data_IF_182334928786
#
_entry.id   IF_182334928786
#
_cell.length_a   1.000
_cell.length_b   1.000
_cell.length_c   1.000
_cell.angle_alpha   90.00
_cell.angle_beta   90.00
_cell.angle_gamma   90.00
#
_symmetry.space_group_name_H-M   'P 1'
#
loop_
_entity.id
_entity.type
_entity.pdbx_description
1 polymer ?
#
# COMPACT_ATOMS: atom_id res chain seq x y z
N UNK A 1 12.98 19.17 -15.43
CA UNK A 1 12.64 17.28 -15.60
C UNK A 1 11.11 17.86 -16.00
N UNK A 2 10.15 16.40 -16.81
CA UNK A 2 9.04 16.85 -17.46
C UNK A 2 8.15 16.51 -16.49
N UNK A 3 7.36 17.02 -16.08
CA UNK A 3 6.36 17.41 -15.36
C UNK A 3 4.66 16.30 -15.49
N UNK A 4 3.69 15.96 -14.88
CA UNK A 4 2.80 15.43 -15.29
C UNK A 4 1.44 15.66 -14.22
N UNK A 5 0.84 16.21 -14.71
CA UNK A 5 -0.50 16.45 -14.20
C UNK A 5 -1.47 15.29 -13.56
N UNK A 6 -1.50 15.06 -12.33
CA UNK A 6 -2.69 14.09 -11.49
C UNK A 6 -3.64 14.61 -11.41
N UNK A 7 -4.98 14.25 -11.64
CA UNK A 7 -6.38 14.78 -10.90
C UNK A 7 -6.78 13.76 -10.14
N UNK A 8 -7.08 13.86 -8.56
CA UNK A 8 -7.91 13.01 -7.78
C UNK A 8 -9.05 12.92 -7.79
N UNK A 9 -9.86 12.09 -7.07
CA UNK A 9 -11.50 11.81 -7.64
C UNK A 9 -12.21 13.52 -6.87
N UNK A 10 -11.41 14.01 -5.87
CA UNK A 10 -12.13 15.25 -5.56
C UNK A 10 -11.89 16.15 -6.28
N UNK A 11 -11.45 16.18 -7.42
CA UNK A 11 -10.66 17.50 -8.45
C UNK A 11 -9.43 18.03 -8.10
N UNK A 12 -9.23 17.53 -7.06
CA UNK A 12 -7.47 18.32 -6.24
C UNK A 12 -6.29 17.71 -7.84
N UNK A 13 -5.28 19.02 -8.52
CA UNK A 13 -4.37 18.59 -8.97
C UNK A 13 -3.17 18.82 -8.80
N UNK A 14 -2.25 17.79 -8.70
CA UNK A 14 -0.54 17.34 -8.38
C UNK A 14 0.07 17.17 -9.47
N UNK A 15 0.78 18.46 -9.37
CA UNK A 15 1.75 18.84 -10.66
C UNK A 15 3.38 18.41 -9.79
N UNK A 16 3.43 16.87 -10.73
CA UNK A 16 4.64 16.37 -10.25
C UNK A 16 5.49 15.80 -10.93
N UNK A 17 7.19 15.35 -10.62
CA UNK A 17 7.99 14.89 -11.81
C UNK A 17 7.41 13.37 -12.49
N UNK A 18 7.51 13.16 -14.00
CA UNK A 18 7.09 11.76 -14.25
C UNK A 18 8.01 10.66 -13.78
N UNK A 19 8.98 11.26 -13.17
CA UNK A 19 9.84 9.45 -12.41
C UNK A 19 9.20 9.51 -11.13
N UNK A 20 9.07 10.57 -10.16
CA UNK A 20 8.01 10.01 -9.25
C UNK A 20 6.61 9.63 -9.65
N UNK A 21 5.74 9.86 -10.41
CA UNK A 21 4.88 9.16 -11.08
C UNK A 21 5.19 8.14 -11.51
N UNK A 22 6.23 7.53 -11.92
CA UNK A 22 6.39 6.18 -12.84
C UNK A 22 6.78 5.18 -10.81
N UNK A 23 6.81 5.48 -10.07
CA UNK A 23 6.77 4.89 -9.27
C UNK A 23 5.63 3.38 -9.19
N UNK A 24 4.23 4.67 -9.80
CA UNK A 24 3.78 3.67 -10.23
C UNK A 24 2.84 2.62 -11.44
N UNK A 25 3.15 1.52 -11.06
CA UNK A 25 2.78 0.69 -12.31
C UNK A 25 1.60 1.12 -13.31
N UNK A 26 0.56 1.02 -12.99
CA UNK A 26 -0.50 1.97 -13.88
C UNK A 26 0.30 3.27 -14.20
N UNK A 27 0.48 4.28 -13.54
CA UNK A 27 0.89 5.40 -14.65
C UNK A 27 1.67 5.28 -15.66
N UNK A 28 2.86 4.58 -14.71
CA UNK A 28 3.84 4.43 -16.11
C UNK A 28 3.47 3.43 -17.15
N UNK A 29 2.20 2.62 -17.13
CA UNK A 29 2.31 2.00 -18.56
C UNK A 29 1.04 3.34 -18.94
N UNK A 30 0.41 3.85 -18.38
CA UNK A 30 -0.42 4.98 -18.98
C UNK A 30 0.46 5.71 -20.08
N UNK A 31 1.74 6.60 -19.23
CA UNK A 31 2.05 7.43 -20.19
C UNK A 31 3.16 6.75 -21.28
N UNK A 32 3.54 5.68 -21.09
CA UNK A 32 4.28 4.65 -21.93
C UNK A 32 3.60 3.99 -23.50
N UNK A 33 2.28 3.64 -23.24
CA UNK A 33 0.91 3.09 -23.93
C UNK A 33 0.43 4.58 -24.85
N UNK A 34 0.12 5.68 -24.14
CA UNK A 34 -0.40 6.76 -24.99
C UNK A 34 0.33 7.36 -25.28
N UNK A 35 1.83 7.80 -25.21
CA UNK A 35 3.05 9.05 -25.89
C UNK A 35 2.79 10.36 -24.58
N UNK A 36 2.40 10.11 -23.38
CA UNK A 36 2.11 11.45 -22.97
C UNK A 36 3.21 11.71 -21.85
N UNK A 37 4.35 10.95 -22.19
CA UNK A 37 6.06 11.36 -21.26
C UNK A 37 6.11 12.80 -21.63
N UNK A 38 6.29 13.49 -23.14
CA UNK A 38 6.24 14.89 -23.59
C UNK A 38 5.18 15.71 -23.66
N UNK A 39 3.82 15.34 -22.94
CA UNK A 39 2.82 16.25 -22.94
C UNK A 39 2.67 16.86 -21.83
N UNK A 40 3.31 17.89 -21.09
CA UNK A 40 3.04 18.74 -20.40
C UNK A 40 1.19 19.43 -19.65
N UNK A 41 0.57 19.21 -21.04
CA UNK A 41 -0.44 19.82 -20.59
C UNK A 41 -1.72 18.55 -20.04
N UNK A 42 -0.82 17.02 -20.46
CA UNK A 42 -1.65 15.88 -20.15
C UNK A 42 -2.13 15.89 -19.05
N UNK A 43 -3.21 15.67 -18.19
CA UNK A 43 -4.04 15.45 -17.05
C UNK A 43 -5.02 14.26 -16.70
N UNK A 44 -3.58 13.25 -16.38
CA UNK A 44 -4.27 11.55 -15.68
C UNK A 44 -5.25 11.92 -14.63
N UNK A 45 -6.50 11.42 -14.97
CA UNK A 45 -7.10 11.15 -14.02
C UNK A 45 -7.58 9.65 -13.21
N UNK A 46 -7.38 10.05 -12.21
CA UNK A 46 -7.30 9.25 -10.64
C UNK A 46 -8.76 8.78 -9.62
N UNK A 47 -9.59 8.70 -10.41
CA UNK A 47 -11.35 8.63 -10.17
C UNK A 47 -11.36 7.81 -8.37
N UNK A 48 -10.87 7.15 -8.44
CA UNK A 48 -10.81 6.21 -7.44
C UNK A 48 -10.34 6.43 -6.45
N UNK A 49 -8.89 7.57 -6.72
CA UNK A 49 -7.84 8.12 -5.44
C UNK A 49 -8.43 9.87 -5.25
N UNK A 50 -8.86 10.09 -3.94
CA UNK A 50 -9.19 11.49 -3.25
C UNK A 50 -7.53 11.79 -2.81
N UNK A 51 -7.64 13.75 -3.09
CA UNK A 51 -6.65 13.95 -3.04
C UNK A 51 -5.70 13.92 -1.38
N UNK A 52 -6.18 13.38 -0.21
CA UNK A 52 -5.19 13.01 0.50
C UNK A 52 -4.59 11.96 0.63
N UNK A 53 -4.99 10.92 0.26
CA UNK A 53 -4.66 9.87 -0.26
C UNK A 53 -3.31 9.51 -1.17
N UNK A 54 -3.31 10.29 -2.17
CA UNK A 54 -3.11 10.58 -3.35
C UNK A 54 -1.39 11.17 -3.06
N UNK A 55 -1.52 12.04 -2.15
CA UNK A 55 -0.46 13.24 -1.48
C UNK A 55 0.45 12.34 -0.43
N UNK A 56 0.11 11.52 0.32
CA UNK A 56 0.57 10.43 0.73
C UNK A 56 1.43 9.80 -0.03
N UNK A 57 0.87 9.10 -0.77
CA UNK A 57 1.63 8.16 -1.86
C UNK A 57 3.04 8.44 -2.67
N UNK A 58 2.32 10.43 -3.17
CA UNK A 58 3.85 11.28 -3.66
C UNK A 58 4.69 11.79 -2.90
N UNK A 59 4.28 11.65 -1.42
CA UNK A 59 5.28 12.11 -0.24
C UNK A 59 6.09 10.79 -0.54
N UNK A 60 5.72 9.56 -0.14
CA UNK A 60 6.43 8.17 -0.14
C UNK A 60 6.72 7.91 -1.39
N UNK A 61 6.82 8.30 -2.67
CA UNK A 61 7.56 8.28 -3.79
C UNK A 61 8.61 9.16 -4.01
N UNK A 62 8.32 10.16 -2.96
CA UNK A 62 9.32 11.26 -3.11
C UNK A 62 10.33 10.43 -2.54
N UNK A 63 10.78 9.96 -1.31
CA UNK A 63 11.03 9.71 -0.30
C UNK A 63 12.19 8.73 -1.11
N UNK A 64 11.25 7.70 -1.69
CA UNK A 64 12.40 6.63 -2.24
C UNK A 64 12.20 6.60 -3.43
N UNK A 65 12.63 7.32 -4.51
CA UNK A 65 13.07 7.63 -5.84
C UNK A 65 14.17 7.26 -6.01
N UNK A 66 15.01 7.33 -5.28
CA UNK A 66 16.35 7.32 -5.34
C UNK A 66 16.86 6.22 -4.48
N UNK A 67 16.01 4.60 -4.28
CA UNK A 67 16.06 3.86 -3.31
C UNK A 67 16.94 2.98 -4.90
N UNK A 68 17.66 2.12 -4.45
CA UNK A 68 18.08 0.48 -5.12
C UNK A 68 17.52 -0.11 -5.30
N UNK A 69 17.29 -0.93 -6.74
CA UNK A 69 16.68 -1.61 -7.02
C UNK A 69 16.89 -2.88 -6.46
N UNK A 70 15.56 -3.56 -5.65
CA UNK A 70 15.98 -4.70 -5.08
C UNK A 70 16.80 -5.66 -5.83
N UNK A 71 17.62 -6.08 -5.15
CA UNK A 71 18.23 -7.26 -5.91
C UNK A 71 17.22 -8.95 -5.15
N UNK A 72 17.90 -10.12 -5.88
CA UNK A 72 17.24 -11.35 -5.40
C UNK A 72 17.27 -11.11 -3.83
N UNK A 73 18.17 -11.18 -3.38
CA UNK A 73 18.35 -11.29 -2.26
C UNK A 73 17.39 -10.20 -1.15
N UNK A 74 17.06 -9.23 -1.70
CA UNK A 74 15.87 -8.06 -1.18
C UNK A 74 14.79 -8.40 -1.25
N UNK A 75 14.35 -9.03 -2.80
CA UNK A 75 12.98 -10.05 -2.45
C UNK A 75 12.69 -11.31 -1.83
N UNK A 76 13.70 -11.54 -1.54
CA UNK A 76 13.93 -12.65 -0.23
C UNK A 76 13.55 -12.12 1.21
N UNK A 77 14.29 -11.55 1.29
CA UNK A 77 14.33 -10.34 3.08
C UNK A 77 12.74 -9.95 2.49
N UNK A 78 11.88 -9.52 1.73
CA UNK A 78 10.85 -8.68 1.91
C UNK A 78 10.00 -9.57 2.60
N UNK A 79 10.19 -10.95 1.81
CA UNK A 79 9.48 -11.97 2.47
C UNK A 79 9.04 -12.38 3.96
N UNK A 80 10.09 -11.59 4.74
CA UNK A 80 9.92 -11.47 5.83
C UNK A 80 9.45 -10.33 7.02
N UNK A 81 8.28 -10.68 7.64
CA UNK A 81 7.13 -9.31 8.38
C UNK A 81 7.93 -8.60 9.21
N UNK A 82 9.42 -9.16 9.51
CA UNK A 82 9.97 -8.31 10.70
C UNK A 82 11.17 -7.30 9.86
N UNK A 83 10.86 -6.97 8.21
CA UNK A 83 12.14 -6.27 7.94
C UNK A 83 10.81 -4.72 7.38
N UNK A 84 10.96 -3.95 7.83
CA UNK A 84 10.34 -2.20 7.71
C UNK A 84 11.46 -1.61 8.03
N UNK A 85 11.50 -0.33 7.41
CA UNK A 85 12.40 0.90 7.40
C UNK A 85 12.09 1.24 8.41
N UNK A 86 12.52 2.10 9.37
CA UNK A 86 12.45 3.06 10.55
C UNK A 86 11.32 4.49 9.79
N UNK A 87 11.83 4.32 8.85
CA UNK A 87 10.90 5.55 8.33
C UNK A 87 10.00 4.98 7.72
N UNK A 88 9.58 3.86 6.70
CA UNK A 88 8.16 3.22 6.97
C UNK A 88 7.15 2.98 7.75
N UNK A 89 8.08 2.70 9.16
CA UNK A 89 7.21 2.39 10.16
C UNK A 89 6.90 3.74 10.91
N UNK A 90 7.21 4.56 10.45
CA UNK A 90 6.90 6.25 11.28
C UNK A 90 5.95 6.74 10.13
N UNK A 91 5.96 6.57 8.95
CA UNK A 91 5.49 6.81 7.52
C UNK A 91 3.50 6.42 7.86
N UNK A 92 4.03 5.05 8.31
CA UNK A 92 2.77 3.83 8.29
C UNK A 92 2.26 4.18 9.59
N UNK A 93 2.69 4.81 10.26
CA UNK A 93 1.95 4.90 11.52
C UNK A 93 0.32 5.87 11.43
N UNK A 94 -0.33 5.48 10.85
CA UNK A 94 -2.18 5.98 10.73
C UNK A 94 -2.68 5.33 11.39
N UNK A 95 -3.94 5.71 11.29
CA UNK A 95 -5.29 5.27 11.91
C UNK A 95 -5.25 3.91 10.86
N UNK A 96 -6.43 2.88 11.68
CA UNK A 96 -6.56 1.48 10.93
C UNK A 96 -7.06 1.65 9.44
N UNK A 97 -8.01 3.20 9.43
CA UNK A 97 -9.09 3.58 7.67
C UNK A 97 -8.01 4.14 6.99
N UNK A 98 -7.27 4.94 7.06
CA UNK A 98 -6.28 5.14 6.53
C UNK A 98 -5.33 4.39 5.90
N UNK A 99 -4.51 3.38 6.85
CA UNK A 99 -3.89 2.44 6.47
C UNK A 99 -4.82 1.65 5.56
N UNK A 100 -6.07 1.23 5.54
CA UNK A 100 -6.55 0.31 4.44
C UNK A 100 -6.33 0.98 3.51
N UNK A 101 -7.13 2.24 3.58
CA UNK A 101 -7.30 3.07 2.30
C UNK A 101 -5.93 3.24 1.58
N UNK A 102 -4.82 3.22 1.98
CA UNK A 102 -3.66 3.11 1.33
C UNK A 102 -3.00 2.00 0.23
N UNK A 103 -3.44 0.79 1.30
CA UNK A 103 -3.33 -0.58 0.87
C UNK A 103 -4.42 -0.67 -0.60
N UNK A 104 -5.39 -0.01 -0.56
CA UNK A 104 -6.42 -0.13 -1.54
C UNK A 104 -5.85 0.70 -2.92
N UNK A 105 -5.24 1.75 -2.41
CA UNK A 105 -4.98 2.65 -3.55
C UNK A 105 -3.85 2.21 -3.96
N UNK A 106 -2.79 1.69 -2.91
CA UNK A 106 -1.64 1.37 -3.71
C UNK A 106 -1.35 -0.22 -4.26
N UNK A 107 -2.46 -0.93 -4.08
CA UNK A 107 -3.01 -1.69 -5.12
C UNK A 107 -3.57 -1.08 -6.66
N UNK A 108 -4.41 -0.71 -5.90
CA UNK A 108 -4.79 0.48 -7.62
C UNK A 108 -3.80 1.24 -8.46
N UNK A 109 -2.74 1.14 -7.94
CA UNK A 109 -1.73 2.02 -8.64
C UNK A 109 -0.35 1.21 -8.92
N UNK A 110 -0.42 0.16 -8.56
CA UNK A 110 0.23 -1.11 -9.03
C UNK A 110 1.26 -0.45 -8.27
N UNK A 111 1.56 -0.19 -6.78
CA UNK A 111 2.70 0.48 -6.29
C UNK A 111 3.15 -0.83 -5.20
N UNK A 112 3.86 -1.70 -5.67
CA UNK A 112 4.06 -2.52 -5.01
C UNK A 112 4.75 -2.37 -3.57
N UNK A 113 5.98 -1.69 -3.48
CA UNK A 113 6.72 -1.87 -2.45
C UNK A 113 6.05 -1.24 -1.34
N UNK A 114 5.31 -0.36 -1.47
CA UNK A 114 4.54 0.29 -0.33
C UNK A 114 3.35 -0.51 -0.28
N UNK A 115 2.47 -1.53 -1.07
CA UNK A 115 1.25 -2.28 -0.80
C UNK A 115 2.34 -3.66 0.36
N UNK A 116 3.54 -3.97 -0.33
CA UNK A 116 3.98 -5.01 0.87
C UNK A 116 4.33 -4.05 2.36
N UNK A 117 4.73 -3.05 2.55
CA UNK A 117 5.21 -2.45 3.92
C UNK A 117 3.92 -2.37 4.64
N UNK A 118 2.86 -1.63 3.72
CA UNK A 118 1.41 -1.69 4.20
C UNK A 118 1.17 -2.93 4.98
N UNK A 119 0.98 -4.23 4.10
CA UNK A 119 0.79 -5.49 4.33
C UNK A 119 1.51 -6.00 5.74
N UNK A 120 2.57 -6.27 5.69
CA UNK A 120 3.44 -6.33 6.71
C UNK A 120 3.37 -5.92 7.69
N UNK A 121 3.26 -4.13 8.18
CA UNK A 121 2.52 -3.56 9.02
C UNK A 121 1.31 -4.10 9.69
N UNK A 122 0.19 -4.35 9.26
CA UNK A 122 -0.84 -5.64 9.06
C UNK A 122 -0.17 -6.21 10.01
N UNK A 123 0.46 -7.53 9.60
CA UNK A 123 0.59 -9.03 9.25
C UNK A 123 1.38 -8.71 10.83
N UNK A 124 2.06 -7.34 11.19
CA UNK A 124 2.90 -7.66 12.41
C UNK A 124 1.63 -7.00 13.94
N UNK A 125 0.55 -6.76 13.54
CA UNK A 125 -0.80 -5.81 13.91
C UNK A 125 -1.03 -7.34 14.70
N UNK A 126 -0.97 -8.71 13.82
CA UNK A 126 -1.52 -9.50 14.00
C UNK A 126 -0.74 -10.72 14.96
N UNK A 127 0.88 -10.10 14.62
CA UNK A 127 1.81 -11.62 15.19
C UNK A 127 1.52 -11.67 16.49
N UNK A 128 1.61 -12.76 17.36
CA UNK A 128 1.32 -12.89 18.45
C UNK A 128 -0.18 -12.64 19.35
N UNK A 129 -0.67 -12.05 18.68
CA UNK A 129 -1.49 -12.10 19.06
C UNK A 129 -3.11 -13.05 19.38
N UNK A 130 -3.63 -13.18 20.36
CA UNK A 130 -4.63 -14.08 20.03
C UNK A 130 -6.07 -14.02 19.50
N UNK A 131 -6.61 -15.18 18.73
CA UNK A 131 -7.79 -14.73 17.85
C UNK A 131 -8.66 -13.61 18.82
N UNK A 132 -9.19 -13.68 19.94
CA UNK A 132 -10.41 -12.62 20.80
C UNK A 132 -9.06 -11.36 20.22
N UNK A 133 -8.26 -11.27 20.84
CA UNK A 133 -7.29 -9.52 20.50
C UNK A 133 -7.58 -9.18 19.30
N UNK A 134 -6.95 -9.70 18.15
CA UNK A 134 -7.02 -10.14 17.05
C UNK A 134 -8.49 -8.58 16.72
N UNK A 135 -9.66 -9.79 16.57
CA UNK A 135 -11.17 -9.62 16.23
C UNK A 135 -11.59 -8.20 17.32
N UNK A 136 -10.77 -7.60 18.39
CA UNK A 136 -11.37 -6.56 19.06
C UNK A 136 -10.55 -5.27 18.01
N UNK A 137 -9.25 -5.83 18.09
CA UNK A 137 -8.38 -5.25 17.40
C UNK A 137 -8.84 -4.53 16.00
N UNK A 138 -9.38 -5.15 15.47
CA UNK A 138 -9.75 -5.18 13.92
C UNK A 138 -11.62 -4.91 13.66
N UNK A 139 -12.48 -4.94 15.43
CA UNK A 139 -13.85 -4.67 15.24
C UNK A 139 -14.71 -6.21 14.18
N UNK A 140 -14.14 -7.14 14.33
CA UNK A 140 -14.76 -8.46 13.63
C UNK A 140 -15.58 -9.13 14.75
N UNK A 141 -16.51 -8.95 14.29
CA UNK A 141 -17.42 -9.81 14.97
C UNK A 141 -17.26 -11.30 15.29
N UNK A 142 -17.47 -12.20 16.28
CA UNK A 142 -17.55 -13.39 16.65
C UNK A 142 -18.59 -14.29 15.90
N UNK A 143 -18.35 -14.85 14.70
CA UNK A 143 -19.34 -15.56 13.89
C UNK A 143 -19.79 -17.18 14.09
N UNK A 144 -18.82 -17.80 15.07
CA UNK A 144 -18.35 -19.26 14.96
C UNK A 144 -19.17 -19.50 16.34
N UNK A 145 -20.28 -20.50 15.60
CA UNK A 145 -20.77 -21.10 16.94
C UNK A 145 -19.90 -22.22 17.96
N UNK A 146 -20.47 -22.75 19.02
CA UNK A 146 -19.49 -23.46 19.53
C UNK A 146 -18.92 -24.91 19.38
N UNK A 147 -19.42 -25.53 18.24
CA UNK A 147 -19.86 -26.84 18.02
C UNK A 147 -18.01 -26.57 16.79
N UNK A 148 -18.29 -25.36 15.84
CA UNK A 148 -17.11 -25.10 15.19
C UNK A 148 -15.66 -24.67 15.91
N UNK A 149 -16.01 -23.79 17.02
CA UNK A 149 -14.71 -23.57 17.65
C UNK A 149 -13.77 -24.44 18.34
N UNK A 150 -14.70 -25.68 18.28
CA UNK A 150 -14.38 -26.91 18.95
C UNK A 150 -13.67 -27.83 17.75
N UNK A 151 -14.39 -27.72 16.82
CA UNK A 151 -13.41 -28.59 15.79
C UNK A 151 -12.47 -27.46 14.94
N UNK A 152 -12.44 -26.65 15.44
CA UNK A 152 -10.96 -25.65 14.64
C UNK A 152 -10.03 -25.74 15.91
N UNK A 153 -10.37 -25.87 17.11
CA UNK A 153 -9.25 -26.02 17.80
C UNK A 153 -8.76 -27.84 18.23
N UNK A 154 -9.31 -28.38 17.81
CA UNK A 154 -9.28 -29.96 17.52
C UNK A 154 -8.52 -30.45 16.85
N UNK A 155 -8.73 -29.52 15.56
CA UNK A 155 -7.86 -29.11 14.19
C UNK A 155 -6.41 -29.20 14.28
N UNK A 156 -6.54 -27.95 14.82
CA UNK A 156 -5.01 -27.02 15.69
C UNK A 156 -4.11 -27.96 16.39
N UNK A 157 -4.75 -29.10 16.80
CA UNK A 157 -3.68 -29.67 18.03
C UNK A 157 -3.91 -30.83 16.92
N UNK A 158 -3.84 -31.27 15.89
CA UNK A 158 -3.55 -32.28 15.29
C UNK A 158 -2.44 -32.07 13.84
N UNK A 159 -2.55 -30.95 14.04
CA UNK A 159 -1.23 -30.41 13.11
C UNK A 159 0.11 -29.56 14.21
#
# INVERSE_FOLDING_TARGET
>A
MPNIKLRSSDNEIFDIDVQIAKCSGTIKTMLEDCGMEDNNNAVVPLPNVNSVTLRKILDWAEYHQDDPQPTEEDEEKSKKTDHILPWDADFLKMDQGALFELILVANYLDIKPLLDIACKTIANMIKGKTPADIRQTFNIKNDFTAAEKRDILEAKRMV
#
